data_IF_616252252259
#
_entry.id   IF_616252252259
#
_cell.length_a   1.000
_cell.length_b   1.000
_cell.length_c   1.000
_cell.angle_alpha   90.00
_cell.angle_beta   90.00
_cell.angle_gamma   90.00
#
_symmetry.space_group_name_H-M   'P 1'
#
loop_
_entity.id
_entity.type
_entity.pdbx_description
1 polymer ?
#
# COMPACT_ATOMS: atom_id res chain seq x y z
N UNK A 1 7.09 11.48 2.19
CA UNK A 1 5.62 11.13 1.35
C UNK A 1 5.70 10.06 1.78
N UNK A 2 5.05 9.96 2.48
CA UNK A 2 4.49 7.99 2.22
C UNK A 2 3.29 7.80 2.30
N UNK A 3 2.72 6.55 1.69
CA UNK A 3 1.83 5.90 1.37
C UNK A 3 1.41 4.75 2.15
N UNK A 4 0.32 5.02 2.92
CA UNK A 4 -0.29 3.91 3.73
C UNK A 4 -1.32 3.23 2.64
N UNK A 5 -1.26 1.88 2.91
CA UNK A 5 -2.61 1.17 2.13
C UNK A 5 -2.68 0.04 2.76
N UNK A 6 -3.80 0.13 2.75
CA UNK A 6 -5.01 -1.08 3.68
C UNK A 6 -4.71 -2.42 3.19
N UNK A 7 -3.97 -3.23 3.84
CA UNK A 7 -4.07 -4.77 3.15
C UNK A 7 -5.56 -5.78 3.25
N UNK A 8 -6.21 -5.24 4.09
CA UNK A 8 -7.88 -5.97 3.82
C UNK A 8 -8.74 -5.93 2.76
N UNK A 9 -8.71 -4.62 2.54
CA UNK A 9 -9.92 -3.86 1.50
C UNK A 9 -9.22 -3.72 0.39
N UNK A 10 -8.07 -3.30 0.25
CA UNK A 10 -7.81 -2.92 -1.20
C UNK A 10 -7.48 -3.76 -2.43
N UNK A 11 -8.36 -3.27 -3.39
CA UNK A 11 -7.57 -4.39 -4.43
C UNK A 11 -7.17 -3.87 -5.36
N UNK A 12 -5.92 -3.00 -5.05
CA UNK A 12 -5.30 -2.60 -6.31
C UNK A 12 -3.96 -2.17 -5.39
N UNK A 13 -3.89 -2.90 -4.30
CA UNK A 13 -2.54 -2.51 -3.35
C UNK A 13 -1.12 -3.26 -3.92
N UNK A 14 -1.18 -4.09 -5.02
CA UNK A 14 0.16 -4.34 -5.97
C UNK A 14 0.33 -3.67 -7.25
N UNK A 15 -0.70 -2.98 -7.57
CA UNK A 15 -0.50 -1.54 -8.86
C UNK A 15 0.40 -0.51 -7.90
N UNK A 16 -0.30 -0.03 -6.63
CA UNK A 16 0.10 1.08 -6.15
C UNK A 16 2.04 0.74 -5.47
N UNK A 17 2.47 -0.35 -4.90
CA UNK A 17 3.25 -0.79 -4.89
C UNK A 17 4.52 -1.01 -6.37
N UNK A 18 3.97 -0.83 -7.18
CA UNK A 18 4.35 -0.54 -8.59
C UNK A 18 5.04 0.76 -8.93
N UNK A 19 3.40 1.49 -8.96
CA UNK A 19 3.58 2.76 -9.31
C UNK A 19 4.02 3.86 -8.34
N UNK A 20 4.64 3.65 -6.72
CA UNK A 20 5.43 3.78 -5.81
C UNK A 20 6.81 4.00 -6.15
N UNK A 21 6.86 2.05 -6.43
CA UNK A 21 8.41 2.22 -6.75
C UNK A 21 8.88 2.72 -8.03
N UNK A 22 7.89 3.16 -9.16
CA UNK A 22 8.21 3.98 -10.46
C UNK A 22 8.88 5.75 -9.80
N UNK A 23 8.25 5.97 -8.38
CA UNK A 23 8.65 7.38 -8.33
C UNK A 23 8.99 7.71 -6.98
N UNK A 24 10.33 6.34 -6.48
CA UNK A 24 11.11 6.28 -5.26
C UNK A 24 9.62 6.80 -3.93
N UNK A 25 9.11 6.20 -4.08
CA UNK A 25 8.11 6.55 -2.51
C UNK A 25 7.47 5.54 -1.89
N UNK A 26 7.62 5.88 -0.52
CA UNK A 26 7.63 4.66 0.73
C UNK A 26 5.94 4.47 0.40
N UNK A 27 6.29 2.73 0.77
CA UNK A 27 4.75 2.28 1.03
C UNK A 27 4.58 1.34 2.08
N UNK A 28 4.11 1.74 2.90
CA UNK A 28 3.73 1.15 4.13
C UNK A 28 1.98 -0.11 4.01
N UNK A 29 1.89 -0.94 4.15
CA UNK A 29 0.86 -1.95 3.86
C UNK A 29 0.45 -2.33 5.47
N UNK A 30 -0.69 -1.95 5.68
CA UNK A 30 -1.08 -1.42 7.16
C UNK A 30 -2.50 -2.89 6.94
N UNK A 31 -2.54 -3.09 8.23
CA UNK A 31 -3.68 -3.47 8.18
C UNK A 31 -4.03 -3.96 10.08
N UNK A 32 -4.98 -3.51 10.34
CA UNK A 32 -5.58 -3.40 11.53
C UNK A 32 -6.16 -4.69 12.63
N UNK A 33 -5.36 -5.73 11.96
CA UNK A 33 -5.68 -7.06 12.09
C UNK A 33 -7.50 -7.64 12.30
N UNK A 34 -7.96 -7.74 11.23
CA UNK A 34 -9.57 -7.88 11.48
C UNK A 34 -9.67 -9.30 12.04
N UNK A 35 -10.86 -8.65 13.02
CA UNK A 35 -11.36 -10.38 13.59
C UNK A 35 -11.21 -11.18 12.99
#
# INVERSE_FOLDING_TARGET
MAIYVDADACPVKDEIVTVANRHKLDVYIVSNGGI
#
